data_IF_201806625227
#
_entry.id   IF_201806625227
#
_cell.length_a   1.000
_cell.length_b   1.000
_cell.length_c   1.000
_cell.angle_alpha   90.00
_cell.angle_beta   90.00
_cell.angle_gamma   90.00
#
_symmetry.space_group_name_H-M   'P 1'
#
loop_
_entity.id
_entity.type
_entity.pdbx_description
1 polymer ?
#
# COMPACT_ATOMS: atom_id res chain seq x y z
N UNK A 1 -7.98 0.26 13.77
CA UNK A 1 -7.22 -0.35 12.97
C UNK A 1 -5.81 0.00 12.64
N UNK A 2 -4.72 1.12 13.43
CA UNK A 2 -3.44 0.91 13.10
C UNK A 2 -2.80 1.25 14.04
N UNK A 3 -1.73 0.77 14.32
CA UNK A 3 -0.61 -0.02 13.13
C UNK A 3 -1.19 -1.23 12.53
N UNK A 4 -0.77 -1.39 11.71
CA UNK A 4 -0.85 -2.25 10.85
C UNK A 4 0.55 -3.08 10.85
N UNK A 5 0.53 -4.42 10.99
CA UNK A 5 1.96 -5.31 11.10
C UNK A 5 2.59 -5.78 9.33
N UNK A 6 3.31 -6.88 9.45
CA UNK A 6 3.53 -7.85 8.33
C UNK A 6 2.38 -8.21 7.98
N UNK A 7 2.10 -8.95 8.47
CA UNK A 7 0.97 -10.11 8.42
C UNK A 7 -0.10 -9.79 8.09
N UNK A 8 -1.15 -8.62 8.82
CA UNK A 8 -2.08 -7.92 8.17
C UNK A 8 -1.65 -7.40 7.07
N UNK A 9 -1.10 -6.73 6.56
CA UNK A 9 -0.99 -6.43 5.35
C UNK A 9 -1.07 -7.18 4.05
N UNK A 10 -0.13 -8.42 4.51
CA UNK A 10 -0.05 -9.45 3.60
C UNK A 10 -0.98 -10.56 3.31
N UNK A 11 -1.82 -10.38 4.29
CA UNK A 11 -3.64 -11.05 4.66
C UNK A 11 -4.84 -10.06 3.49
N UNK A 12 -4.35 -8.18 3.91
CA UNK A 12 -5.48 -7.30 3.32
C UNK A 12 -5.16 -7.71 1.71
N UNK A 13 -4.22 -7.52 1.33
CA UNK A 13 -3.34 -7.54 0.04
C UNK A 13 -3.81 -8.79 -0.69
N UNK A 14 -3.90 -9.99 -0.19
CA UNK A 14 -4.21 -11.48 -0.05
C UNK A 14 -5.63 -11.68 -0.79
N UNK A 15 -6.62 -10.94 -0.06
CA UNK A 15 -8.01 -10.87 0.02
C UNK A 15 -8.51 -9.91 -1.08
N UNK A 16 -7.42 -9.28 -1.94
CA UNK A 16 -8.15 -8.26 -2.80
C UNK A 16 -8.62 -9.63 -4.02
N UNK A 17 -9.52 -9.12 -4.80
CA UNK A 17 -10.10 -9.48 -5.82
C UNK A 17 -8.72 -9.38 -6.95
N UNK A 18 -8.09 -8.48 -7.17
CA UNK A 18 -6.93 -7.91 -7.84
C UNK A 18 -5.83 -8.53 -7.85
N UNK A 19 -5.38 -9.38 -6.88
CA UNK A 19 -4.39 -10.12 -6.08
C UNK A 19 -3.54 -10.54 -7.42
N UNK A 20 -4.21 -11.19 -8.03
CA UNK A 20 -3.73 -11.81 -9.50
C UNK A 20 -3.43 -10.92 -10.17
N UNK A 21 -3.26 -9.58 -10.68
CA UNK A 21 -2.67 -8.61 -11.46
C UNK A 21 -1.65 -8.16 -10.48
N UNK A 22 -1.54 -7.82 -9.27
CA UNK A 22 -0.43 -7.31 -8.35
C UNK A 22 0.52 -8.09 -7.74
N UNK A 23 0.08 -9.73 -8.21
CA UNK A 23 1.15 -11.01 -8.72
C UNK A 23 1.41 -11.48 -9.55
N UNK A 24 1.10 -10.49 -10.91
CA UNK A 24 1.66 -11.06 -12.43
C UNK A 24 0.41 -11.68 -12.87
N UNK A 25 0.32 -11.16 -13.86
CA UNK A 25 -1.07 -11.88 -14.62
C UNK A 25 -0.49 -12.12 -16.28
N UNK A 26 -0.57 -13.15 -17.06
CA UNK A 26 -0.73 -13.23 -18.50
C UNK A 26 0.70 -12.76 -18.76
N UNK A 27 1.77 -13.39 -18.29
CA UNK A 27 3.15 -12.50 -18.74
C UNK A 27 3.60 -11.19 -18.09
N UNK A 28 2.78 -10.40 -17.56
CA UNK A 28 3.21 -9.08 -16.57
C UNK A 28 4.30 -9.92 -15.53
N UNK A 29 4.93 -8.90 -15.14
CA UNK A 29 5.84 -8.69 -13.83
C UNK A 29 4.94 -8.58 -13.04
N UNK A 30 4.95 -8.84 -11.43
CA UNK A 30 4.10 -8.64 -10.71
C UNK A 30 5.00 -7.01 -10.09
N UNK A 31 3.82 -6.56 -9.09
CA UNK A 31 4.36 -4.94 -8.69
C UNK A 31 5.76 -5.53 -7.70
N UNK A 32 6.11 -4.48 -7.52
CA UNK A 32 7.29 -4.70 -6.13
C UNK A 32 6.23 -4.91 -4.65
N UNK A 33 5.99 -6.28 -4.43
CA UNK A 33 5.52 -6.41 -3.40
C UNK A 33 6.05 -6.05 -1.81
N UNK A 34 7.33 -6.05 -1.82
CA UNK A 34 8.04 -5.36 -0.67
C UNK A 34 7.72 -3.77 -0.46
N UNK A 35 7.81 -3.38 -1.69
CA UNK A 35 7.51 -1.96 -1.54
C UNK A 35 5.77 -1.63 -1.05
N UNK A 36 5.24 -2.18 -1.82
CA UNK A 36 4.11 -2.16 -1.38
C UNK A 36 3.78 -2.40 0.40
N UNK A 37 3.95 -3.66 0.75
CA UNK A 37 3.78 -3.78 1.70
C UNK A 37 4.46 -2.43 3.09
N UNK A 38 5.81 -2.37 2.79
CA UNK A 38 6.88 -1.40 3.24
C UNK A 38 5.92 0.22 3.40
N UNK A 39 5.07 0.50 2.10
CA UNK A 39 4.20 1.70 2.47
C UNK A 39 3.55 1.50 2.50
N UNK A 40 2.13 0.48 3.03
CA UNK A 40 1.37 0.52 3.73
C UNK A 40 1.91 0.87 5.25
N UNK A 41 2.87 -0.02 5.72
CA UNK A 41 2.85 0.19 7.01
C UNK A 41 3.51 1.30 7.64
N UNK A 42 4.26 2.11 6.67
CA UNK A 42 5.11 3.18 7.10
C UNK A 42 3.52 4.35 6.91
N UNK A 43 3.11 4.25 6.56
CA UNK A 43 1.65 5.16 6.19
C UNK A 43 1.19 4.70 7.46
N UNK A 44 0.74 3.77 7.66
CA UNK A 44 -0.05 3.55 8.95
C UNK A 44 0.43 3.50 10.88
N UNK A 45 1.99 3.47 10.57
CA UNK A 45 2.58 4.01 11.61
C UNK A 45 2.61 5.64 11.38
N UNK A 46 2.61 6.19 10.81
CA UNK A 46 2.37 7.88 10.17
C UNK A 46 1.22 8.50 10.75
N UNK A 47 -0.07 7.58 10.33
CA UNK A 47 -1.42 8.13 10.29
C UNK A 47 -1.45 8.05 12.50
N UNK A 48 -0.84 6.76 12.87
CA UNK A 48 -0.86 7.32 14.24
C UNK A 48 0.37 7.97 14.70
N UNK A 49 1.24 8.62 14.57
CA UNK A 49 1.99 9.28 15.13
C UNK A 49 1.82 10.81 14.98
N UNK A 50 1.16 11.09 14.41
CA UNK A 50 0.82 12.32 13.54
C UNK A 50 -0.85 12.64 13.53
N UNK A 51 -1.12 11.87 14.74
CA UNK A 51 -2.51 11.60 15.38
C UNK A 51 -3.55 12.07 13.97
N UNK A 52 -3.83 11.17 13.05
CA UNK A 52 -4.81 11.66 11.37
C UNK A 52 -5.52 10.63 11.87
N UNK A 53 -6.89 11.47 11.05
CA UNK A 53 -7.89 10.75 11.52
C UNK A 53 -8.03 9.82 10.27
N UNK A 54 -7.73 10.27 8.69
CA UNK A 54 -8.24 9.58 7.24
C UNK A 54 -6.92 10.30 7.11
N UNK A 55 -6.28 9.56 6.03
CA UNK A 55 -4.99 9.05 5.49
C UNK A 55 -5.96 8.55 3.91
N UNK A 56 -5.71 9.37 2.72
CA UNK A 56 -5.93 8.50 1.60
C UNK A 56 -4.90 8.86 0.25
N UNK A 57 -4.33 7.76 0.06
CA UNK A 57 -3.39 7.87 -1.05
C UNK A 57 -3.57 7.23 -2.70
N UNK A 58 -4.15 8.10 -3.10
CA UNK A 58 -4.64 7.89 -4.83
C UNK A 58 -4.97 8.89 -5.78
N UNK A 59 -4.01 8.25 -6.60
CA UNK A 59 -3.37 6.94 -7.21
C UNK A 59 -2.33 7.14 -6.10
N UNK A 60 -1.79 5.88 -6.02
CA UNK A 60 -0.25 5.48 -6.01
C UNK A 60 0.04 4.42 -7.18
N UNK A 61 1.01 4.98 -7.89
CA UNK A 61 1.55 4.06 -9.25
C UNK A 61 2.93 3.69 -9.04
N UNK A 62 2.94 2.04 -9.39
CA UNK A 62 3.96 1.44 -9.17
C UNK A 62 4.84 1.41 -10.67
N UNK A 63 6.19 1.29 -10.71
CA UNK A 63 6.95 0.99 -11.82
C UNK A 63 7.68 0.08 -11.57
N UNK A 64 8.95 0.40 -12.75
CA UNK A 64 10.27 -0.55 -12.39
C UNK A 64 11.19 -0.09 -11.40
N UNK A 65 11.08 1.29 -10.86
CA UNK A 65 11.94 1.98 -10.05
C UNK A 65 11.45 2.04 -8.28
N UNK A 66 10.19 1.80 -8.82
CA UNK A 66 9.43 1.86 -7.46
C UNK A 66 8.29 2.57 -7.05
N UNK A 67 7.76 3.20 -6.81
CA UNK A 67 6.34 3.81 -6.67
C UNK A 67 6.26 5.29 -6.69
N UNK A 68 5.54 5.58 -6.93
CA UNK A 68 5.05 7.55 -6.88
C UNK A 68 3.82 7.58 -6.26
N UNK A 69 3.87 8.15 -5.42
CA UNK A 69 2.58 9.18 -4.44
C UNK A 69 2.04 10.03 -5.69
N UNK A 70 1.01 10.27 -6.47
CA UNK A 70 0.65 11.29 -6.54
C UNK A 70 -0.24 12.47 -6.57
N UNK A 71 -1.43 12.10 -6.07
CA UNK A 71 -1.97 12.93 -4.79
C UNK A 71 -2.04 12.26 -3.29
N UNK A 72 -2.38 13.01 -2.72
CA UNK A 72 -2.28 12.73 -1.04
C UNK A 72 -3.78 13.49 -0.49
N UNK A 73 -4.56 12.65 0.36
CA UNK A 73 -5.30 13.48 1.10
C UNK A 73 -5.49 13.22 2.34
N UNK A 74 -5.82 13.96 3.54
CA UNK A 74 -5.62 13.79 5.04
C UNK A 74 -6.38 14.83 5.98
N UNK A 75 -6.72 14.29 6.92
CA UNK A 75 -7.44 14.74 8.21
C UNK A 75 -7.03 14.63 9.23
N UNK A 76 -6.98 15.48 10.53
CA UNK A 76 -7.00 15.37 11.74
C UNK A 76 -7.83 15.59 12.47
#
# INVERSE_FOLDING_TARGET
>A
MCPVNKEDVKEMVGELKSHPIITGTRGKKPINMKRLYSLMQKTSRMMVKEDMKELDLNPVVFNERGYDIVDVRYKK
#
